data_IF_226996582437
#
_entry.id   IF_226996582437
#
_cell.length_a   1.000
_cell.length_b   1.000
_cell.length_c   1.000
_cell.angle_alpha   90.00
_cell.angle_beta   90.00
_cell.angle_gamma   90.00
#
_symmetry.space_group_name_H-M   'P 1'
#
loop_
_entity.id
_entity.type
_entity.pdbx_description
1 polymer ?
#
# COMPACT_ATOMS: atom_id res chain seq x y z
N UNK A 1 -0.75 -3.86 2.41
CA UNK A 1 -1.84 -2.74 2.20
C UNK A 1 -3.01 -2.86 3.84
N UNK A 2 -3.61 -1.64 4.17
CA UNK A 2 -3.92 -1.78 5.29
C UNK A 2 -5.67 -1.75 5.46
N UNK A 3 -6.41 -2.51 6.01
CA UNK A 3 -7.98 -2.72 6.03
C UNK A 3 -8.41 -2.30 8.04
N UNK A 4 -9.42 -2.27 8.37
CA UNK A 4 -9.87 -2.18 9.59
C UNK A 4 -11.16 -3.36 9.91
N UNK A 5 -10.56 -4.12 10.87
CA UNK A 5 -11.60 -5.01 11.21
C UNK A 5 -12.94 -4.50 11.87
N UNK A 6 -13.78 -5.22 12.29
CA UNK A 6 -15.17 -4.71 12.93
C UNK A 6 -15.04 -3.66 14.06
N UNK A 7 -14.24 -3.90 15.17
CA UNK A 7 -13.59 -3.12 16.31
C UNK A 7 -12.89 -2.23 15.82
N UNK A 8 -12.35 -1.86 14.56
CA UNK A 8 -11.39 -0.73 14.38
C UNK A 8 -9.90 -1.10 14.26
N UNK A 9 -9.33 -2.36 14.74
CA UNK A 9 -8.23 -2.30 14.89
C UNK A 9 -7.74 -2.48 13.18
N UNK A 10 -6.23 -1.82 12.76
CA UNK A 10 -5.68 -1.79 11.76
C UNK A 10 -5.10 -3.36 11.23
N UNK A 11 -5.39 -3.92 9.82
CA UNK A 11 -5.09 -5.25 9.92
C UNK A 11 -4.72 -4.86 8.39
N UNK A 12 -3.49 -6.38 8.46
CA UNK A 12 -3.06 -6.31 6.78
C UNK A 12 -4.08 -7.20 6.46
N UNK A 13 -3.79 -6.85 5.16
CA UNK A 13 -5.00 -7.70 4.12
C UNK A 13 -5.45 -6.92 2.86
N UNK A 14 -4.85 -7.64 1.75
CA UNK A 14 -4.81 -7.26 -0.09
C UNK A 14 -6.60 -7.31 -0.23
N UNK A 15 -7.47 -8.55 0.19
CA UNK A 15 -8.65 -8.22 -0.36
C UNK A 15 -9.75 -8.21 0.51
N UNK A 16 -10.96 -7.42 0.90
CA UNK A 16 -11.92 -6.91 1.51
C UNK A 16 -12.28 -8.25 1.84
N UNK A 17 -12.78 -9.14 1.16
CA UNK A 17 -12.94 -10.98 1.64
C UNK A 17 -11.76 -11.48 1.67
N UNK A 18 -12.08 -12.26 2.68
CA UNK A 18 -10.92 -13.14 3.21
C UNK A 18 -11.18 -14.50 2.29
N UNK A 19 -9.94 -15.62 1.95
CA UNK A 19 -10.58 -16.64 1.06
C UNK A 19 -9.37 -16.55 0.49
N UNK A 20 -7.60 -15.80 -0.29
CA UNK A 20 -7.00 -16.28 -0.96
C UNK A 20 -5.73 -16.57 0.10
N UNK A 21 -5.73 -15.97 1.18
CA UNK A 21 -4.72 -17.04 2.16
C UNK A 21 -5.04 -17.28 3.38
N UNK A 22 -6.52 -17.45 3.70
CA UNK A 22 -6.76 -17.84 4.86
C UNK A 22 -8.28 -18.71 4.15
N UNK A 23 -8.29 -19.84 4.87
CA UNK A 23 -9.86 -20.72 4.61
C UNK A 23 -10.60 -20.15 5.43
N UNK A 24 -11.17 -18.74 5.23
CA UNK A 24 -12.19 -18.08 5.57
C UNK A 24 -12.95 -17.38 4.42
N UNK A 25 -14.36 -16.99 4.09
CA UNK A 25 -14.84 -16.41 3.25
C UNK A 25 -15.66 -15.29 3.89
N UNK A 26 -14.92 -14.68 5.26
CA UNK A 26 -15.75 -13.33 5.89
C UNK A 26 -15.05 -12.08 5.37
N UNK A 27 -15.76 -10.93 5.08
CA UNK A 27 -15.08 -9.79 5.00
C UNK A 27 -14.45 -9.44 6.63
N UNK A 28 -13.17 -8.56 5.91
CA UNK A 28 -12.17 -8.79 7.18
C UNK A 28 -13.02 -7.39 8.36
N UNK A 29 -13.70 -6.49 7.57
CA UNK A 29 -14.48 -5.46 8.36
C UNK A 29 -15.75 -6.34 9.06
N UNK A 30 -16.02 -8.05 8.93
CA UNK A 30 -16.66 -8.37 9.88
C UNK A 30 -16.74 -9.00 10.72
N UNK A 31 -15.25 -9.23 10.78
CA UNK A 31 -14.27 -9.74 12.16
C UNK A 31 -13.55 -8.96 13.06
N UNK A 32 -13.91 -9.35 14.41
CA UNK A 32 -13.12 -8.79 15.41
C UNK A 32 -11.37 -8.99 15.38
N UNK A 33 -10.72 -8.29 15.88
CA UNK A 33 -9.08 -8.26 15.28
C UNK A 33 -9.11 -9.58 16.27
N UNK A 34 -9.31 -10.26 17.40
CA UNK A 34 -9.66 -11.83 18.26
C UNK A 34 -9.63 -12.64 17.59
N UNK A 35 -10.93 -12.46 16.36
CA UNK A 35 -11.30 -13.56 15.58
C UNK A 35 -10.46 -13.39 14.44
N UNK A 36 -9.53 -12.80 13.94
CA UNK A 36 -9.07 -12.70 13.09
C UNK A 36 -7.68 -13.22 13.34
N UNK A 37 -6.97 -12.89 14.63
CA UNK A 37 -5.91 -13.48 14.92
C UNK A 37 -5.86 -15.07 15.14
N UNK A 38 -7.14 -15.78 14.92
CA UNK A 38 -7.24 -17.32 14.94
C UNK A 38 -6.97 -18.09 13.94
N UNK A 39 -7.08 -17.25 12.93
CA UNK A 39 -7.11 -17.67 11.19
C UNK A 39 -5.72 -17.96 11.10
N UNK A 40 -5.42 -18.83 10.39
CA UNK A 40 -3.92 -19.45 10.17
C UNK A 40 -3.72 -18.40 7.94
N UNK A 41 -2.97 -18.12 7.94
CA UNK A 41 -3.07 -17.30 6.90
C UNK A 41 -1.36 -17.74 6.27
N UNK A 42 -0.91 -18.85 6.65
CA UNK A 42 0.28 -19.30 6.28
C UNK A 42 -0.03 -20.54 5.72
N UNK A 43 -0.86 -21.76 5.92
CA UNK A 43 -1.01 -22.61 5.55
C UNK A 43 -1.65 -22.98 4.60
N UNK A 44 -2.26 -22.32 3.59
CA UNK A 44 -2.77 -22.29 2.24
C UNK A 44 -1.23 -22.32 1.36
N UNK A 45 -0.44 -21.31 1.78
CA UNK A 45 0.78 -20.89 0.98
C UNK A 45 1.53 -22.26 0.58
N UNK A 46 2.14 -22.38 1.99
CA UNK A 46 2.46 -24.06 2.24
C UNK A 46 2.80 -24.69 3.56
N UNK A 47 2.80 -25.35 3.54
CA UNK A 47 2.68 -26.27 4.94
C UNK A 47 4.04 -25.84 5.84
N UNK A 48 5.13 -25.20 5.53
CA UNK A 48 6.01 -24.29 6.36
C UNK A 48 5.47 -22.98 7.24
N UNK A 49 4.72 -22.47 6.17
CA UNK A 49 4.15 -21.65 6.87
C UNK A 49 2.70 -21.28 7.94
N UNK A 50 2.91 -22.77 7.94
CA UNK A 50 1.18 -23.16 8.87
C UNK A 50 1.33 -22.40 10.14
N UNK A 51 0.26 -22.30 10.61
CA UNK A 51 0.31 -21.17 12.08
C UNK A 51 0.41 -19.40 12.11
N UNK A 52 0.88 -19.38 10.93
CA UNK A 52 1.22 -17.80 10.47
C UNK A 52 -0.13 -16.91 10.76
N UNK A 53 0.06 -16.16 11.42
CA UNK A 53 -1.57 -15.07 11.22
C UNK A 53 -0.92 -13.71 10.86
N UNK A 54 -2.74 -13.21 10.42
CA UNK A 54 -2.63 -11.87 9.60
C UNK A 54 -2.39 -11.07 10.95
N UNK A 55 -1.06 -10.31 10.68
CA UNK A 55 -0.19 -9.46 11.73
C UNK A 55 -1.50 -7.67 11.76
N UNK A 56 -1.24 -7.14 12.61
CA UNK A 56 -1.59 -6.00 12.80
C UNK A 56 -0.79 -4.77 12.15
N UNK A 57 -1.25 -3.65 12.03
CA UNK A 57 -0.31 -2.59 11.04
C UNK A 57 0.94 -2.27 11.87
N UNK A 58 0.73 -2.68 13.88
CA UNK A 58 2.22 -2.29 14.51
C UNK A 58 3.03 -3.56 14.31
N UNK A 59 2.13 -4.69 14.52
CA UNK A 59 3.77 -6.03 13.96
C UNK A 59 3.85 -5.32 13.01
N UNK A 60 3.73 -5.09 12.22
CA UNK A 60 4.45 -5.15 10.47
C UNK A 60 5.40 -4.03 10.55
N UNK A 61 4.82 -3.19 11.01
CA UNK A 61 6.31 -2.04 11.29
C UNK A 61 6.86 -2.20 11.87
N UNK A 62 6.86 -3.06 13.02
CA UNK A 62 8.09 -3.37 14.26
C UNK A 62 8.88 -4.80 13.20
N UNK A 63 8.17 -5.11 12.52
CA UNK A 63 9.15 -6.27 11.73
C UNK A 63 9.73 -5.58 11.00
N UNK A 64 9.55 -4.75 9.82
CA UNK A 64 9.94 -3.79 8.74
C UNK A 64 11.05 -3.12 9.64
N UNK A 65 10.85 -2.43 10.14
CA UNK A 65 12.13 -1.52 11.31
C UNK A 65 13.11 -2.32 11.82
N UNK A 66 13.12 -3.46 12.69
CA UNK A 66 13.73 -4.28 12.85
C UNK A 66 14.71 -5.27 11.80
N UNK A 67 14.42 -5.13 10.67
CA UNK A 67 15.03 -6.03 9.33
C UNK A 67 15.43 -4.30 8.53
N UNK A 68 15.21 -3.19 8.87
CA UNK A 68 15.52 -1.81 7.99
C UNK A 68 14.67 -1.75 6.74
N UNK A 69 13.73 -2.49 6.76
CA UNK A 69 13.12 -2.47 5.58
C UNK A 69 12.31 -0.52 5.41
N UNK A 70 11.81 0.14 4.56
CA UNK A 70 11.67 1.30 4.21
C UNK A 70 9.86 0.38 3.86
N UNK A 71 8.69 1.32 4.61
CA UNK A 71 7.51 0.86 4.45
C UNK A 71 6.41 2.17 3.20
N UNK A 72 6.01 1.27 2.40
CA UNK A 72 5.03 1.93 1.16
C UNK A 72 3.65 0.90 2.11
N UNK A 73 2.78 2.23 2.57
CA UNK A 73 1.56 1.51 3.36
C UNK A 73 0.30 1.91 2.77
N UNK A 74 -0.42 0.64 1.73
CA UNK A 74 -1.77 1.28 1.22
C UNK A 74 -2.55 1.52 2.44
N UNK A 75 -3.45 2.91 2.17
CA UNK A 75 -4.34 2.89 2.94
C UNK A 75 -5.64 2.01 2.24
N UNK A 76 -5.95 0.89 2.27
CA UNK A 76 -7.25 0.13 1.41
C UNK A 76 -8.32 0.04 2.41
N UNK A 77 -9.42 0.82 2.33
CA UNK A 77 -10.80 0.84 3.21
C UNK A 77 -11.48 -0.48 2.31
N UNK A 78 -12.23 -0.78 3.06
CA UNK A 78 -12.95 -2.66 2.22
C UNK A 78 -14.57 -1.62 1.30
N UNK A 79 -14.57 -0.07 2.03
CA UNK A 79 -15.28 0.89 0.74
C UNK A 79 -15.44 1.86 1.39
N UNK A 80 -15.35 2.53 0.50
CA UNK A 80 -15.70 4.02 0.65
C UNK A 80 -16.16 4.79 1.72
N UNK A 81 -16.90 4.22 2.11
CA UNK A 81 -17.57 4.74 3.59
C UNK A 81 -16.88 4.46 4.33
N UNK A 82 -15.25 3.67 4.35
CA UNK A 82 -14.85 3.40 5.50
C UNK A 82 -13.45 4.37 5.37
N UNK A 83 -13.36 4.95 4.22
CA UNK A 83 -12.25 5.83 3.92
C UNK A 83 -11.68 6.67 5.09
N UNK A 84 -12.37 7.27 5.94
CA UNK A 84 -12.01 8.81 7.03
C UNK A 84 -11.33 7.47 8.15
N UNK A 85 -12.27 6.41 8.01
CA UNK A 85 -11.83 5.86 9.52
C UNK A 85 -10.61 4.76 9.41
N UNK A 86 -10.49 4.41 7.94
CA UNK A 86 -9.27 3.75 7.79
C UNK A 86 -8.05 4.73 7.72
N UNK A 87 -8.14 5.66 7.29
CA UNK A 87 -7.10 6.89 6.98
C UNK A 87 -6.88 7.69 8.34
N UNK A 88 -7.76 7.47 9.44
CA UNK A 88 -7.87 8.07 10.66
C UNK A 88 -6.56 7.26 11.43
N UNK A 89 -6.66 6.01 11.28
CA UNK A 89 -6.08 4.28 12.31
C UNK A 89 -5.48 4.34 11.81
N UNK A 90 -5.07 4.55 10.52
CA UNK A 90 -3.33 4.31 9.65
C UNK A 90 -2.73 5.61 9.90
N UNK A 91 -2.82 6.46 10.03
CA UNK A 91 -2.17 7.59 10.64
C UNK A 91 -1.71 8.17 12.16
N UNK A 92 -2.89 7.75 12.76
CA UNK A 92 -2.64 7.59 14.62
C UNK A 92 -1.50 6.55 15.01
N UNK A 93 -1.39 5.24 14.10
CA UNK A 93 -0.88 4.18 13.89
C UNK A 93 1.06 4.79 14.10
N UNK A 94 1.02 5.35 12.47
CA UNK A 94 2.19 5.51 12.01
C UNK A 94 2.73 7.07 12.87
N UNK A 95 1.86 8.01 12.80
CA UNK A 95 2.65 8.92 13.79
C UNK A 95 3.01 8.93 15.41
N UNK A 96 2.42 7.54 15.73
CA UNK A 96 2.69 7.25 17.11
C UNK A 96 4.05 6.66 16.94
N UNK A 97 4.45 5.24 15.80
CA UNK A 97 5.38 4.58 15.71
C UNK A 97 6.43 5.08 14.94
N UNK A 98 6.90 6.35 14.31
CA UNK A 98 7.54 6.75 13.36
C UNK A 98 8.43 8.07 14.09
N UNK A 99 7.39 8.45 15.11
CA UNK A 99 8.12 9.51 15.56
C UNK A 99 9.51 9.52 16.22
N UNK A 100 10.14 10.41 15.62
CA UNK A 100 11.25 10.67 15.28
C UNK A 100 12.22 9.86 14.35
N UNK A 101 11.40 9.16 13.78
CA UNK A 101 12.30 8.45 12.59
C UNK A 101 11.96 8.76 11.20
N UNK A 102 12.71 8.13 10.26
CA UNK A 102 12.12 8.77 8.32
C UNK A 102 10.62 7.90 9.00
N UNK A 103 10.14 8.80 8.01
CA UNK A 103 8.38 8.63 7.91
C UNK A 103 8.38 7.72 6.69
N UNK A 104 7.55 6.53 6.46
CA UNK A 104 7.36 5.66 5.60
C UNK A 104 6.25 6.64 4.56
N UNK A 105 5.87 5.99 3.70
CA UNK A 105 4.95 6.40 2.48
C UNK A 105 3.40 5.83 2.82
N UNK A 106 2.36 7.07 2.89
CA UNK A 106 1.54 6.55 2.67
C UNK A 106 0.73 6.75 1.13
N UNK A 107 0.04 5.23 0.63
CA UNK A 107 -0.56 5.26 -0.82
C UNK A 107 -2.29 4.62 -0.38
N UNK A 108 -2.74 5.13 -1.61
CA UNK A 108 -4.07 4.72 -1.91
C UNK A 108 -4.66 4.80 -2.84
N UNK A 109 -5.71 4.39 -3.38
CA UNK A 109 -6.66 4.50 -4.50
C UNK A 109 -7.55 5.56 -4.07
N UNK A 110 -8.15 5.56 -3.13
CA UNK A 110 -9.02 6.02 -2.57
C UNK A 110 -8.61 7.66 -2.27
N UNK A 111 -9.39 8.30 -2.88
CA UNK A 111 -9.08 10.10 -2.84
C UNK A 111 -9.52 10.78 -1.60
N UNK A 112 -10.34 9.84 -1.23
CA UNK A 112 -10.98 10.44 0.40
C UNK A 112 -10.10 9.87 1.35
N UNK A 113 -9.66 9.32 1.10
CA UNK A 113 -8.58 8.52 2.49
C UNK A 113 -7.38 8.95 2.19
N UNK A 114 -6.90 9.47 0.96
CA UNK A 114 -5.45 10.53 0.65
C UNK A 114 -5.64 11.54 1.40
N UNK A 115 -6.96 12.65 1.43
CA UNK A 115 -7.33 13.71 1.62
C UNK A 115 -7.73 13.72 3.36
N UNK A 116 -8.04 12.63 3.53
CA UNK A 116 -8.18 12.38 5.19
C UNK A 116 -6.34 12.75 5.92
N UNK A 117 -5.72 11.57 5.11
CA UNK A 117 -4.30 11.76 5.98
C UNK A 117 -3.80 12.93 5.41
N UNK A 118 -4.28 14.00 4.33
CA UNK A 118 -3.12 15.24 4.23
C UNK A 118 -3.71 16.28 5.06
N UNK A 119 -4.78 16.08 5.31
CA UNK A 119 -5.29 17.06 6.66
C UNK A 119 -4.91 16.72 8.34
N UNK A 120 -4.89 15.62 8.38
CA UNK A 120 -4.43 14.79 9.58
C UNK A 120 -2.84 14.64 10.10
N UNK A 121 -2.35 14.76 9.21
CA UNK A 121 -0.80 14.18 9.00
C UNK A 121 0.09 14.74 7.31
N UNK A 122 0.35 15.94 7.69
CA UNK A 122 0.24 16.64 6.27
C UNK A 122 2.03 16.02 5.96
N UNK A 123 2.83 16.24 7.20
CA UNK A 123 4.07 15.98 7.19
C UNK A 123 4.71 13.98 7.00
N UNK A 124 3.48 13.35 6.58
CA UNK A 124 3.74 11.93 6.21
C UNK A 124 3.59 12.02 4.78
N UNK A 125 4.30 11.53 3.61
CA UNK A 125 4.58 11.58 2.26
C UNK A 125 3.29 10.83 1.99
N UNK A 126 2.60 11.07 0.44
CA UNK A 126 1.37 10.41 -0.35
C UNK A 126 1.95 9.81 -1.37
N UNK A 127 1.56 9.31 -1.82
CA UNK A 127 1.03 8.42 -3.29
C UNK A 127 -0.24 8.05 -3.60
N UNK A 128 -0.30 8.29 -4.79
CA UNK A 128 -1.71 8.35 -5.50
C UNK A 128 -1.83 7.20 -6.05
N UNK A 129 -2.27 6.04 -5.68
CA UNK A 129 -2.82 4.97 -6.91
C UNK A 129 -3.80 4.96 -7.76
N UNK A 130 -3.03 5.06 -8.78
CA UNK A 130 -4.41 4.48 -10.04
C UNK A 130 -4.25 3.66 -10.91
N UNK A 131 -5.65 3.02 -11.27
CA UNK A 131 -6.12 1.77 -12.02
C UNK A 131 -6.18 2.78 -13.66
N UNK A 132 -5.13 3.12 -14.48
CA UNK A 132 -5.04 3.43 -15.92
C UNK A 132 -4.30 4.83 -15.15
N UNK A 133 -4.27 5.71 -16.57
CA UNK A 133 -4.08 7.49 -16.13
C UNK A 133 -5.48 8.49 -16.64
N UNK A 134 -6.45 8.61 -15.12
CA UNK A 134 -7.33 9.59 -15.47
C UNK A 134 -7.18 11.01 -15.91
N UNK A 135 -7.96 11.11 -16.97
CA UNK A 135 -7.58 12.94 -17.64
C UNK A 135 -7.26 14.02 -16.25
N UNK A 136 -7.95 13.72 -14.90
CA UNK A 136 -8.00 15.02 -13.27
C UNK A 136 -6.86 14.60 -12.86
N UNK A 137 -6.29 13.57 -13.21
CA UNK A 137 -4.46 12.89 -12.13
C UNK A 137 -3.32 14.17 -11.78
N UNK A 138 -3.69 14.92 -12.49
CA UNK A 138 -2.77 16.15 -12.18
C UNK A 138 -3.17 17.24 -11.27
N UNK A 139 -4.71 17.00 -11.13
CA UNK A 139 -4.84 18.17 -10.63
C UNK A 139 -5.38 17.64 -9.00
N UNK A 140 -5.86 16.47 -9.00
CA UNK A 140 -5.73 15.50 -7.57
C UNK A 140 -4.34 15.69 -6.98
N UNK A 141 -3.71 15.25 -7.98
CA UNK A 141 -2.14 15.28 -7.41
C UNK A 141 -1.96 16.20 -6.66
N UNK A 142 -1.93 17.54 -7.11
CA UNK A 142 -1.58 18.91 -6.64
C UNK A 142 -2.54 18.90 -5.34
N UNK A 143 -4.48 19.19 -5.49
CA UNK A 143 -4.92 19.01 -4.72
C UNK A 143 -4.75 18.55 -2.98
N UNK A 144 -4.48 16.47 -3.43
CA UNK A 144 -3.85 16.35 -2.48
C UNK A 144 -2.37 16.14 -1.63
N UNK A 145 -1.46 17.03 -2.67
CA UNK A 145 -0.31 17.31 -2.22
C UNK A 145 0.64 15.95 -2.09
N UNK A 146 0.26 14.69 -3.07
CA UNK A 146 0.79 13.40 -3.22
C UNK A 146 2.58 13.74 -3.16
N UNK A 147 3.59 13.02 -3.15
CA UNK A 147 5.00 12.87 -3.76
C UNK A 147 5.13 12.24 -4.78
N UNK A 148 3.87 11.07 -4.83
CA UNK A 148 4.35 10.09 -5.82
C UNK A 148 3.26 9.30 -6.58
N UNK A 149 3.25 9.41 -7.95
CA UNK A 149 2.02 8.22 -8.16
C UNK A 149 2.32 7.13 -8.74
N UNK A 150 1.58 6.26 -8.40
CA UNK A 150 1.51 4.62 -8.51
C UNK A 150 0.21 4.15 -9.75
N UNK A 151 0.58 4.29 -10.93
CA UNK A 151 0.16 3.95 -12.04
C UNK A 151 0.17 2.33 -12.30
N UNK A 152 -1.06 1.70 -12.49
CA UNK A 152 -1.00 0.41 -13.20
C UNK A 152 0.38 0.21 -14.23
N UNK A 153 1.08 -0.46 -14.78
CA UNK A 153 2.42 -0.38 -15.32
C UNK A 153 1.50 -0.43 -16.84
N UNK A 154 1.22 -1.10 -17.51
CA UNK A 154 0.48 -1.01 -18.81
C UNK A 154 0.02 0.19 -19.11
N UNK A 155 -0.43 1.02 -18.28
CA UNK A 155 -1.09 2.53 -18.60
C UNK A 155 0.32 3.42 -18.86
N UNK A 156 1.25 3.20 -18.49
CA UNK A 156 2.68 4.18 -18.66
C UNK A 156 2.90 4.01 -19.79
N UNK A 157 3.25 5.75 -19.68
CA UNK A 157 3.56 6.03 -21.60
C UNK A 157 4.86 7.14 -20.77
N UNK A 158 6.04 7.72 -21.87
CA UNK A 158 7.03 8.76 -21.64
C UNK A 158 6.32 9.89 -21.77
N UNK A 159 5.49 10.08 -22.10
CA UNK A 159 4.92 11.49 -21.65
C UNK A 159 4.38 11.47 -20.26
N UNK A 160 3.86 10.88 -20.08
CA UNK A 160 3.12 10.35 -18.33
C UNK A 160 4.46 10.28 -17.40
N UNK A 161 5.27 9.80 -17.44
CA UNK A 161 6.63 9.91 -17.03
C UNK A 161 7.03 11.36 -16.47
N UNK A 162 7.50 11.93 -17.67
CA UNK A 162 8.14 13.07 -18.16
C UNK A 162 7.66 14.44 -17.44
N UNK A 163 5.78 14.05 -17.23
CA UNK A 163 5.03 15.10 -16.95
C UNK A 163 4.78 14.94 -15.28
N UNK A 164 4.81 13.84 -14.61
CA UNK A 164 4.76 13.65 -13.27
C UNK A 164 6.38 14.07 -13.25
N UNK A 165 7.73 14.02 -13.12
CA UNK A 165 8.74 14.38 -13.45
C UNK A 165 8.64 15.83 -13.42
N UNK A 166 8.04 16.50 -14.36
CA UNK A 166 7.51 17.92 -14.36
C UNK A 166 7.14 18.64 -12.95
N UNK A 167 6.28 17.70 -12.62
CA UNK A 167 5.52 18.41 -11.50
C UNK A 167 6.43 17.90 -9.87
N UNK A 168 7.37 17.34 -10.40
CA UNK A 168 8.14 16.83 -9.09
C UNK A 168 7.44 15.49 -8.42
N UNK A 169 6.89 15.06 -8.99
CA UNK A 169 6.32 13.09 -8.48
C UNK A 169 7.10 12.37 -9.13
N UNK A 170 7.40 11.29 -8.07
CA UNK A 170 8.52 9.94 -8.28
C UNK A 170 7.14 9.39 -9.30
N UNK A 171 7.48 8.03 -9.78
CA UNK A 171 6.63 7.30 -10.57
C UNK A 171 6.76 5.71 -9.97
N UNK A 172 6.02 5.38 -9.04
CA UNK A 172 6.24 3.50 -8.90
C UNK A 172 4.88 2.99 -9.72
N UNK A 173 5.35 1.85 -10.06
CA UNK A 173 4.56 1.13 -11.21
C UNK A 173 4.22 -0.50 -10.43
N UNK A 174 3.03 -1.02 -10.33
CA UNK A 174 1.97 -1.72 -10.10
C UNK A 174 1.95 -2.51 -11.42
N UNK A 175 1.65 -4.08 -11.25
CA UNK A 175 2.56 -4.83 -10.32
C UNK A 175 3.16 -5.38 -11.52
N UNK A 176 4.41 -5.39 -11.32
CA UNK A 176 5.71 -6.20 -12.21
C UNK A 176 6.67 -6.77 -12.05
N UNK A 177 5.82 -8.14 -12.46
CA UNK A 177 6.20 -9.41 -11.99
C UNK A 177 7.16 -9.74 -13.12
N UNK A 178 7.52 -9.46 -14.10
CA UNK A 178 9.38 -9.40 -15.42
C UNK A 178 9.81 -8.57 -14.89
N UNK A 179 11.29 -9.00 -14.94
CA UNK A 179 12.65 -8.30 -14.83
C UNK A 179 12.77 -7.67 -16.26
N UNK A 180 12.24 -8.27 -17.59
CA UNK A 180 12.29 -7.49 -18.75
C UNK A 180 11.75 -6.46 -18.47
N UNK A 181 10.20 -6.34 -18.34
CA UNK A 181 9.06 -5.84 -18.30
C UNK A 181 9.55 -4.48 -17.20
N UNK A 182 10.90 -4.62 -16.14
CA UNK A 182 11.02 -3.65 -14.87
C UNK A 182 12.37 -2.74 -15.91
N UNK A 183 13.08 -3.73 -16.56
CA UNK A 183 14.44 -2.79 -17.52
C UNK A 183 13.79 -2.10 -18.41
N UNK A 184 12.47 -1.98 -19.10
CA UNK A 184 12.06 -1.38 -19.55
C UNK A 184 11.15 -0.07 -19.32
N UNK A 185 10.39 0.03 -18.06
CA UNK A 185 9.69 0.43 -17.21
C UNK A 185 11.15 1.65 -16.37
N UNK A 186 11.82 1.00 -16.18
CA UNK A 186 13.45 1.84 -15.86
C UNK A 186 13.96 2.64 -16.98
N UNK A 187 14.15 2.41 -17.73
CA UNK A 187 14.55 3.14 -19.40
C UNK A 187 13.51 4.49 -19.71
N UNK A 188 12.07 4.10 -19.14
CA UNK A 188 11.24 5.05 -19.55
C UNK A 188 11.79 6.20 -18.48
N UNK A 189 12.02 6.05 -17.49
CA UNK A 189 12.35 6.85 -16.19
C UNK A 189 11.30 6.39 -15.17
N UNK A 190 10.40 5.71 -14.77
CA UNK A 190 9.72 4.79 -13.82
C UNK A 190 11.08 4.91 -12.87
N UNK A 191 10.95 5.55 -11.42
CA UNK A 191 11.60 5.63 -10.07
C UNK A 191 11.61 4.30 -9.46
N UNK A 192 10.45 3.38 -9.29
CA UNK A 192 10.48 2.07 -8.49
C UNK A 192 9.41 1.09 -9.02
N UNK A 193 9.18 -0.25 -8.75
CA UNK A 193 8.71 -0.87 -9.56
C UNK A 193 7.64 -1.92 -8.08
N UNK A 194 6.71 -2.10 -7.81
CA UNK A 194 5.54 -3.16 -7.26
C UNK A 194 6.15 -4.69 -7.70
N UNK A 195 6.56 -5.64 -7.04
CA UNK A 195 6.70 -6.69 -7.86
C UNK A 195 5.94 -7.59 -6.64
N UNK A 196 5.32 -9.11 -6.67
CA UNK A 196 5.23 -10.11 -6.32
C UNK A 196 6.33 -11.64 -6.22
N UNK A 197 7.19 -10.62 -6.93
CA UNK A 197 8.47 -11.84 -7.43
C UNK A 197 9.68 -11.60 -7.03
N UNK A 198 9.70 -11.07 -5.44
CA UNK A 198 11.42 -10.75 -5.19
C UNK A 198 11.93 -11.66 -5.19
N UNK A 199 12.20 -12.85 -5.51
CA UNK A 199 12.79 -13.81 -5.84
C UNK A 199 13.81 -13.87 -6.89
N UNK A 200 12.92 -12.88 -8.48
CA UNK A 200 13.63 -12.63 -9.51
C UNK A 200 14.23 -11.48 -9.74
N UNK A 201 14.42 -10.80 -8.53
CA UNK A 201 15.09 -9.51 -8.25
C UNK A 201 15.93 -9.48 -7.34
N UNK A 202 16.36 -10.39 -6.85
CA UNK A 202 17.01 -10.23 -5.65
C UNK A 202 19.23 -10.15 -6.07
N UNK A 203 19.12 -10.32 -7.20
CA UNK A 203 20.81 -9.84 -7.62
C UNK A 203 20.53 -8.64 -8.63
N UNK A 204 19.88 -7.65 -8.74
CA UNK A 204 19.48 -6.79 -9.11
C UNK A 204 19.63 -5.88 -8.28
N UNK A 205 21.13 -5.35 -8.10
CA UNK A 205 21.55 -4.43 -7.46
C UNK A 205 22.29 -3.07 -8.49
#
# INVERSE_FOLDING_TARGET
DVMLTADGAAVLSHDPVLGRVVKSASPVASLSLKEIKTLDAGSLTAQKWAGERIPTLEEAIETCEANGLFMNIEIKPASESAALATAQETVRIVRKLFEGKSLPLLSSFSRNALATAAVEAPEIPRGLLLEGIPTDWKEVCMKLAVKTVHPDWQSVTPDFVEEAHTMGLGVMCYTVDSPDTADALFTLGVDAVCTNRLDLFADRR
#
